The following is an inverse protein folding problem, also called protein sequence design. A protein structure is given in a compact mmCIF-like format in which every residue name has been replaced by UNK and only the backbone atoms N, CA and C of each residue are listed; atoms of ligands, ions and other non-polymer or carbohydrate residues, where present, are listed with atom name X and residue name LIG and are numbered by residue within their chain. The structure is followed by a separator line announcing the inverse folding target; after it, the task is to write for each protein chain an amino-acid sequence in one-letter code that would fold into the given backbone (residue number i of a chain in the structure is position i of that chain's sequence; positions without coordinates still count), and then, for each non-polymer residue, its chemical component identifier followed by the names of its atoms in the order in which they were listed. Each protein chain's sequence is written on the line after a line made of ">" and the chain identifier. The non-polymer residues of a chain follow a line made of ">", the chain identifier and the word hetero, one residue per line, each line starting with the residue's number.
data_IF_897731091690
#
_entry.id   IF_897731091690
#
_cell.length_a   1.000
_cell.length_b   1.000
_cell.length_c   1.000
_cell.angle_alpha   90.00
_cell.angle_beta   90.00
_cell.angle_gamma   90.00
#
_symmetry.space_group_name_H-M   'P 1'
#
loop_
_entity.id
_entity.type
_entity.pdbx_description
1 polymer ?
#
# COMPACT_ATOMS: atom_id res chain seq x y z
N UNK A 1 -44.72 -15.44 0.10
CA UNK A 1 -43.59 -14.57 -0.13
C UNK A 1 -42.48 -14.73 -1.39
N UNK A 2 -42.07 -13.73 -2.22
CA UNK A 2 -40.97 -14.00 -2.87
C UNK A 2 -39.81 -14.13 -2.71
N UNK A 3 -38.69 -14.67 -3.00
CA UNK A 3 -37.37 -15.02 -2.71
C UNK A 3 -36.57 -13.65 -3.53
N UNK A 4 -35.79 -13.16 -3.10
CA UNK A 4 -35.01 -12.12 -3.88
C UNK A 4 -33.45 -12.46 -3.81
N UNK A 5 -33.03 -12.09 -5.36
CA UNK A 5 -31.40 -12.55 -4.89
C UNK A 5 -31.06 -10.82 -4.57
N UNK A 6 -29.67 -10.95 -3.86
CA UNK A 6 -28.95 -9.61 -3.78
C UNK A 6 -27.59 -10.09 -3.64
N UNK A 7 -26.50 -9.49 -4.35
CA UNK A 7 -25.06 -9.64 -4.33
C UNK A 7 -24.07 -8.66 -3.47
N UNK A 8 -23.74 -9.52 -3.01
CA UNK A 8 -22.96 -8.32 -1.48
C UNK A 8 -21.14 -8.33 -2.07
N UNK A 9 -21.07 -7.00 -2.45
CA UNK A 9 -19.53 -6.82 -2.75
C UNK A 9 -18.80 -6.36 -1.51
N UNK A 10 -17.67 -6.62 -1.19
CA UNK A 10 -16.72 -6.06 -0.09
C UNK A 10 -15.53 -6.10 -0.74
N UNK A 11 -14.99 -4.65 -0.71
CA UNK A 11 -13.51 -4.47 -1.03
C UNK A 11 -12.17 -4.61 0.18
N UNK A 12 -11.68 -5.51 0.09
CA UNK A 12 -10.52 -5.35 1.16
C UNK A 12 -9.11 -4.98 0.42
N UNK A 13 -8.10 -3.86 1.21
CA UNK A 13 -7.39 -3.40 0.64
C UNK A 13 -5.99 -3.63 1.88
N UNK A 14 -4.79 -4.35 1.38
CA UNK A 14 -3.86 -4.27 2.27
C UNK A 14 -3.12 -2.90 1.84
N UNK A 15 -2.22 -2.18 3.02
CA UNK A 15 -1.49 -1.34 2.36
C UNK A 15 -0.34 -1.48 3.74
N UNK A 16 0.85 -1.33 2.51
CA UNK A 16 1.90 -1.89 3.19
C UNK A 16 3.19 -0.64 3.55
N UNK A 17 3.58 -0.44 4.67
CA UNK A 17 4.17 1.13 4.69
C UNK A 17 5.63 0.72 5.30
N UNK A 18 6.17 1.75 4.74
CA UNK A 18 7.41 1.49 5.28
C UNK A 18 8.40 2.82 5.13
N UNK A 19 8.96 3.49 6.19
CA UNK A 19 9.80 4.90 6.12
C UNK A 19 11.29 4.65 6.39
N UNK A 20 12.19 5.04 5.51
CA UNK A 20 13.17 4.92 4.92
C UNK A 20 14.40 6.42 5.17
N UNK A 21 15.39 6.56 6.36
CA UNK A 21 16.24 7.63 6.47
C UNK A 21 17.11 7.16 4.85
N UNK A 22 17.36 8.79 4.08
CA UNK A 22 18.38 8.41 2.65
C UNK A 22 19.17 9.86 3.08
N UNK A 23 20.21 9.45 3.06
CA UNK A 23 21.46 10.54 2.92
C UNK A 23 21.46 11.29 1.01
N UNK A 24 20.35 12.50 1.27
CA UNK A 24 20.29 13.10 0.08
C UNK A 24 20.27 14.65 0.22
N UNK A 25 20.49 15.54 -0.68
CA UNK A 25 21.03 16.80 -0.05
C UNK A 25 19.56 17.39 0.03
N UNK A 26 18.40 16.90 -0.62
CA UNK A 26 16.90 17.09 -0.29
C UNK A 26 15.88 16.31 -0.77
N UNK A 27 14.72 16.60 -0.54
CA UNK A 27 13.69 15.14 -0.58
C UNK A 27 13.69 15.02 -2.49
N UNK A 28 13.57 15.70 -3.08
CA UNK A 28 13.44 15.53 -4.55
C UNK A 28 14.82 14.73 -4.77
N UNK A 29 16.03 15.18 -5.07
CA UNK A 29 17.40 14.19 -4.63
C UNK A 29 17.08 12.73 -4.58
N UNK A 30 16.53 12.46 -3.19
CA UNK A 30 15.98 11.59 -2.45
C UNK A 30 15.11 10.37 -3.31
N UNK A 31 14.19 10.91 -4.04
CA UNK A 31 13.10 10.12 -4.89
C UNK A 31 13.66 10.32 -5.88
N UNK A 32 14.37 10.91 -6.79
CA UNK A 32 15.12 10.69 -7.83
C UNK A 32 16.35 9.16 -7.96
N UNK A 33 17.24 9.31 -6.86
CA UNK A 33 18.11 8.04 -6.62
C UNK A 33 16.93 7.00 -5.71
N UNK A 34 16.05 6.71 -5.58
CA UNK A 34 14.99 5.26 -6.00
C UNK A 34 14.53 5.81 -7.08
N UNK A 35 14.06 6.39 -7.81
CA UNK A 35 13.80 5.97 -9.28
C UNK A 35 14.80 5.20 -10.15
N UNK A 36 16.15 6.05 -9.99
CA UNK A 36 17.23 5.25 -10.42
C UNK A 36 17.46 4.50 -10.05
N UNK A 37 17.08 3.64 -9.09
CA UNK A 37 17.98 2.59 -7.84
C UNK A 37 19.11 2.91 -7.70
N UNK A 38 19.84 3.92 -7.68
CA UNK A 38 20.85 4.53 -6.89
C UNK A 38 20.93 3.93 -5.55
N UNK A 39 19.37 4.16 -4.86
CA UNK A 39 19.24 4.54 -3.56
C UNK A 39 18.82 3.01 -2.95
N UNK A 40 19.20 2.31 -1.78
CA UNK A 40 18.89 0.82 -1.13
C UNK A 40 17.48 1.04 -1.08
N UNK A 41 16.94 0.18 -1.82
CA UNK A 41 14.79 0.24 -1.36
C UNK A 41 14.90 -1.38 -0.43
N UNK A 42 14.10 -1.09 0.43
CA UNK A 42 14.22 -2.36 1.16
C UNK A 42 13.42 -3.92 0.82
N UNK A 43 13.88 -4.35 0.85
CA UNK A 43 13.33 -5.48 0.65
C UNK A 43 11.80 -6.32 0.95
N UNK A 44 11.25 -6.51 0.11
CA UNK A 44 9.52 -7.18 0.15
C UNK A 44 9.30 -7.74 1.72
N UNK A 45 10.52 -8.45 2.49
CA UNK A 45 10.21 -9.01 3.61
C UNK A 45 10.75 -8.67 4.86
N UNK A 46 11.58 -6.91 4.62
CA UNK A 46 11.81 -6.35 5.60
C UNK A 46 10.94 -5.93 6.59
N UNK A 47 11.07 -6.53 8.02
CA UNK A 47 10.49 -6.36 8.78
C UNK A 47 9.89 -5.44 9.34
N UNK A 48 10.96 -4.15 8.93
CA UNK A 48 10.13 -2.89 8.91
C UNK A 48 9.21 -2.02 8.54
N UNK A 49 8.58 -3.19 7.48
CA UNK A 49 7.00 -3.10 6.79
C UNK A 49 5.77 -3.08 7.74
N UNK A 50 5.47 -2.16 7.96
CA UNK A 50 4.08 -2.41 8.83
C UNK A 50 2.38 -2.68 7.55
N UNK A 51 2.18 -3.61 7.96
CA UNK A 51 0.83 -3.89 7.08
C UNK A 51 -0.70 -3.59 7.58
N UNK A 52 -1.80 -2.64 7.14
CA UNK A 52 -2.75 -1.88 7.23
C UNK A 52 -3.83 -2.88 6.61
N UNK A 53 -5.04 -3.46 7.50
CA UNK A 53 -6.17 -4.12 6.29
C UNK A 53 -6.89 -3.21 6.51
N UNK A 54 -7.86 -2.34 5.43
CA UNK A 54 -8.99 -1.53 5.70
C UNK A 54 -9.88 -2.26 4.84
N UNK A 55 -10.85 -1.88 5.38
CA UNK A 55 -11.94 -2.36 3.89
C UNK A 55 -12.63 -0.60 3.32
N UNK A 56 -12.35 -0.48 1.97
CA UNK A 56 -12.76 0.56 1.35
C UNK A 56 -14.18 0.72 1.01
N UNK A 57 -14.44 -0.54 1.11
CA UNK A 57 -16.44 -0.20 0.54
C UNK A 57 -16.81 -1.35 0.51
N UNK A 58 -18.38 -1.47 0.93
CA UNK A 58 -19.24 -2.19 1.23
C UNK A 58 -20.38 -2.01 0.02
N UNK A 59 -20.70 -2.66 -0.95
CA UNK A 59 -21.95 -2.31 -2.37
C UNK A 59 -22.57 -3.14 -2.52
N UNK A 60 -23.90 -2.74 -2.63
CA UNK A 60 -24.98 -4.35 -3.24
C UNK A 60 -25.39 -4.11 -4.54
N UNK A 61 -25.75 -5.24 -5.18
CA UNK A 61 -26.09 -4.85 -6.66
C UNK A 61 -27.61 -6.07 -6.85
#
# INVERSE_FOLDING_TARGET
>A
MSKQTLTIIQTFRAERRITVDVDAADHETAIEEFQSGSADVPAFDDPRWKTEWNLQSGGYE
#
